data_IF_525362445359
#
_entry.id   IF_525362445359
#
_cell.length_a   1.000
_cell.length_b   1.000
_cell.length_c   1.000
_cell.angle_alpha   90.00
_cell.angle_beta   90.00
_cell.angle_gamma   90.00
#
_symmetry.space_group_name_H-M   'P 1'
#
loop_
_entity.id
_entity.type
_entity.pdbx_description
1 polymer ?
#
# COMPACT_ATOMS: atom_id res chain seq x y z
N UNK A 1 14.55 1.93 11.82
CA UNK A 1 13.54 2.55 12.38
C UNK A 1 13.38 0.68 13.05
N UNK A 2 13.31 0.79 14.53
CA UNK A 2 13.35 -0.48 14.91
C UNK A 2 11.57 -0.41 15.50
N UNK A 3 10.78 -1.71 14.87
CA UNK A 3 9.56 -1.50 15.16
C UNK A 3 9.78 -2.70 16.55
N UNK A 4 9.94 -2.50 17.91
CA UNK A 4 9.78 -3.24 18.94
C UNK A 4 8.21 -3.18 19.41
N UNK A 5 7.58 -4.29 19.44
CA UNK A 5 6.18 -4.99 19.89
C UNK A 5 6.23 -4.63 21.29
N UNK A 6 5.74 -3.94 22.17
CA UNK A 6 5.70 -3.73 23.09
C UNK A 6 4.62 -4.36 24.26
N UNK A 7 3.48 -4.78 23.67
CA UNK A 7 2.84 -5.74 23.89
C UNK A 7 2.00 -6.90 23.38
N UNK A 8 1.96 -8.48 24.39
CA UNK A 8 1.51 -9.23 23.88
C UNK A 8 0.15 -9.52 23.36
N UNK A 9 -0.99 -8.60 23.06
CA UNK A 9 -2.32 -8.60 22.64
C UNK A 9 -2.07 -7.89 21.58
N UNK A 10 -1.65 -8.71 20.75
CA UNK A 10 -1.60 -9.22 19.14
C UNK A 10 -2.72 -8.44 18.07
N UNK A 11 -2.71 -6.99 17.72
CA UNK A 11 -3.53 -6.67 16.82
C UNK A 11 -3.25 -7.41 15.48
N UNK A 12 -4.32 -7.98 14.54
CA UNK A 12 -3.83 -8.40 13.32
C UNK A 12 -3.43 -7.31 12.00
N UNK A 13 -2.89 -7.22 11.10
CA UNK A 13 -2.67 -6.27 10.25
C UNK A 13 -3.13 -6.71 9.17
N UNK A 14 -3.92 -6.15 8.15
CA UNK A 14 -4.40 -5.92 7.06
C UNK A 14 -4.33 -4.77 6.16
N UNK A 15 -4.00 -4.98 5.01
CA UNK A 15 -3.40 -4.15 4.33
C UNK A 15 -4.40 -4.57 2.92
N UNK A 16 -5.18 -3.90 2.63
CA UNK A 16 -6.38 -3.84 1.22
C UNK A 16 -5.88 -2.70 0.10
N UNK A 17 -5.40 -3.56 -0.60
CA UNK A 17 -4.82 -2.10 -1.99
C UNK A 17 -5.31 -2.49 -3.38
N UNK A 18 -5.85 -1.35 -3.06
CA UNK A 18 -7.44 -1.64 -4.49
C UNK A 18 -6.37 -0.97 -6.11
N UNK A 19 -6.43 -1.47 -6.75
CA UNK A 19 -5.18 -0.75 -8.13
C UNK A 19 -6.20 -0.37 -8.83
N UNK A 20 -5.78 1.01 -9.36
CA UNK A 20 -6.40 1.65 -10.53
C UNK A 20 -8.08 2.30 -10.28
N UNK A 21 -7.94 2.10 -8.62
CA UNK A 21 -9.06 2.95 -8.09
C UNK A 21 -9.06 4.57 -8.08
N UNK A 22 -10.11 4.84 -9.03
CA UNK A 22 -10.88 6.10 -9.14
C UNK A 22 -10.89 6.66 -7.51
N UNK A 23 -10.88 8.31 -7.17
CA UNK A 23 -11.09 8.92 -5.78
C UNK A 23 -12.80 8.65 -6.18
N UNK A 24 -13.19 8.13 -5.65
CA UNK A 24 -15.02 7.88 -5.46
C UNK A 24 -15.27 9.10 -4.69
N UNK A 25 -14.67 9.90 -3.75
CA UNK A 25 -15.55 11.32 -3.01
C UNK A 25 -15.08 12.35 -4.04
N UNK A 26 -14.10 12.59 -4.74
CA UNK A 26 -14.07 13.63 -6.09
C UNK A 26 -14.82 13.35 -6.77
N UNK A 27 -15.34 12.36 -7.46
CA UNK A 27 -16.27 11.47 -8.22
C UNK A 27 -17.81 12.07 -8.03
N UNK A 28 -17.78 11.95 -6.62
CA UNK A 28 -18.95 12.28 -5.87
C UNK A 28 -19.38 13.52 -5.98
N UNK A 29 -18.46 14.52 -5.62
CA UNK A 29 -18.62 15.59 -5.56
C UNK A 29 -18.48 16.27 -6.37
N UNK A 30 -17.50 16.08 -7.15
CA UNK A 30 -17.15 16.58 -8.89
C UNK A 30 -18.14 16.81 -10.13
N UNK A 31 -18.75 15.80 -10.08
CA UNK A 31 -20.02 14.96 -10.97
C UNK A 31 -21.08 14.60 -10.37
N UNK A 32 -21.18 14.72 -9.51
CA UNK A 32 -22.88 14.21 -8.93
C UNK A 32 -22.69 12.93 -8.67
N UNK A 33 -22.37 11.99 -9.41
CA UNK A 33 -22.28 10.74 -9.68
C UNK A 33 -22.84 9.82 -8.24
N UNK A 34 -24.09 9.29 -8.27
CA UNK A 34 -24.62 8.47 -7.36
C UNK A 34 -23.48 7.09 -6.81
N UNK A 35 -22.46 7.24 -6.48
CA UNK A 35 -21.58 5.71 -6.19
C UNK A 35 -22.07 5.15 -4.78
N UNK A 36 -22.77 4.18 -4.35
CA UNK A 36 -23.15 3.75 -3.31
C UNK A 36 -21.66 2.87 -2.54
N UNK A 37 -20.83 3.04 -1.74
CA UNK A 37 -20.04 2.55 -0.99
C UNK A 37 -20.49 2.34 0.72
N UNK A 38 -21.37 1.99 0.66
CA UNK A 38 -22.32 1.40 2.34
C UNK A 38 -20.98 0.68 3.29
N UNK A 39 -20.32 -0.12 2.83
CA UNK A 39 -18.73 -0.65 3.77
C UNK A 39 -17.97 -0.04 3.72
N UNK A 40 -17.26 0.75 2.64
CA UNK A 40 -16.48 1.96 2.95
C UNK A 40 -16.54 3.04 3.41
N UNK A 41 -17.60 3.71 3.22
CA UNK A 41 -18.30 4.79 4.10
C UNK A 41 -18.55 4.53 5.70
N UNK A 42 -18.60 3.30 5.69
CA UNK A 42 -19.02 2.28 7.86
C UNK A 42 -17.47 2.27 8.06
N UNK A 43 -16.51 1.59 7.02
CA UNK A 43 -15.36 1.52 7.82
C UNK A 43 -14.31 3.32 7.79
N UNK A 44 -14.66 4.29 6.63
CA UNK A 44 -14.13 5.17 6.95
C UNK A 44 -14.79 6.11 8.31
N UNK A 45 -15.66 5.45 8.40
CA UNK A 45 -17.00 6.70 9.61
C UNK A 45 -15.93 6.18 10.77
N UNK A 46 -14.96 4.80 11.28
CA UNK A 46 -15.11 3.91 12.30
C UNK A 46 -13.18 4.14 12.60
N UNK A 47 -12.31 5.13 10.94
CA UNK A 47 -11.43 5.44 11.51
C UNK A 47 -10.85 6.95 11.46
N UNK A 48 -9.60 6.69 11.01
CA UNK A 48 -9.03 7.78 10.36
C UNK A 48 -8.80 8.07 8.52
N UNK A 49 -9.92 8.77 7.72
CA UNK A 49 -9.59 9.18 6.61
C UNK A 49 -8.84 10.07 5.86
N UNK A 50 -7.26 9.75 5.13
CA UNK A 50 -6.92 10.72 4.70
C UNK A 50 -7.40 11.18 3.53
N UNK A 51 -7.56 12.72 3.37
CA UNK A 51 -8.64 13.58 2.36
C UNK A 51 -7.81 13.50 1.15
N UNK A 52 -6.36 13.97 1.77
CA UNK A 52 -5.44 14.30 0.32
C UNK A 52 -4.10 13.58 0.46
N UNK A 53 -4.60 12.40 -0.25
CA UNK A 53 -3.19 10.97 0.13
C UNK A 53 -2.77 11.17 -1.58
N UNK A 54 -1.65 11.29 -1.76
CA UNK A 54 -0.91 11.54 -3.12
C UNK A 54 0.34 10.40 -3.45
N UNK A 55 0.38 9.50 -4.19
CA UNK A 55 0.66 8.88 -4.74
C UNK A 55 2.86 9.44 -5.58
N UNK A 56 3.75 9.52 -5.07
CA UNK A 56 4.97 10.22 -5.51
C UNK A 56 5.23 9.89 -6.89
N UNK A 57 4.89 8.67 -7.24
CA UNK A 57 4.59 8.68 -9.05
C UNK A 57 3.82 7.27 -9.29
N UNK A 58 2.03 8.02 -9.64
CA UNK A 58 1.10 6.94 -9.69
C UNK A 58 1.22 6.20 -10.91
N UNK A 59 1.98 5.32 -11.23
CA UNK A 59 2.22 3.60 -11.68
C UNK A 59 2.28 2.39 -10.76
N UNK A 60 2.01 1.41 -11.00
CA UNK A 60 1.87 0.37 -9.93
C UNK A 60 3.34 -0.27 -9.18
N UNK A 61 4.39 -0.21 -10.06
CA UNK A 61 5.66 -0.42 -9.75
C UNK A 61 6.19 0.26 -8.53
N UNK A 62 5.95 1.87 -9.49
CA UNK A 62 6.66 2.46 -8.05
C UNK A 62 5.93 2.64 -6.83
N UNK A 63 4.96 3.02 -7.07
CA UNK A 63 4.11 3.01 -6.27
C UNK A 63 3.52 1.61 -4.87
N UNK A 64 3.55 0.72 -5.47
CA UNK A 64 3.93 -0.80 -4.49
C UNK A 64 5.33 -0.74 -4.22
N UNK A 65 6.60 -0.57 -4.38
CA UNK A 65 7.90 -0.39 -4.16
C UNK A 65 7.60 1.06 -3.29
N UNK A 66 6.91 1.58 -3.26
CA UNK A 66 7.19 2.77 -2.11
C UNK A 66 6.37 2.04 -0.69
N UNK A 67 4.97 1.73 -1.30
CA UNK A 67 4.35 1.09 0.09
C UNK A 67 5.44 -0.02 0.47
N UNK A 68 5.74 -1.09 -0.11
CA UNK A 68 6.42 -2.04 0.77
C UNK A 68 7.72 -1.55 1.62
N UNK A 69 8.54 -0.98 0.99
CA UNK A 69 9.56 -0.54 1.45
C UNK A 69 10.11 0.96 2.38
N UNK A 70 9.03 2.15 2.06
CA UNK A 70 8.89 3.55 2.50
C UNK A 70 10.16 4.55 1.95
N UNK A 71 10.54 4.01 0.72
CA UNK A 71 11.43 4.67 -0.03
C UNK A 71 10.68 5.06 -1.22
N UNK A 72 10.98 6.42 -1.07
CA UNK A 72 10.13 7.25 -2.70
C UNK A 72 11.08 6.68 -3.73
N UNK A 73 10.53 6.79 -4.70
CA UNK A 73 10.83 6.41 -6.19
C UNK A 73 11.83 7.20 -6.82
N UNK A 74 11.87 8.43 -6.53
CA UNK A 74 13.23 9.08 -7.07
C UNK A 74 14.56 8.98 -6.09
N UNK A 75 14.15 8.41 -4.65
CA UNK A 75 15.00 8.12 -3.90
C UNK A 75 15.86 6.31 -4.67
N UNK A 76 14.86 5.71 -5.01
CA UNK A 76 14.96 4.13 -5.71
C UNK A 76 15.64 4.25 -7.33
N UNK A 77 15.54 5.33 -7.97
CA UNK A 77 15.37 5.21 -9.05
C UNK A 77 13.78 4.77 -10.17
N UNK A 78 12.91 3.73 -9.23
CA UNK A 78 11.89 3.20 -9.68
C UNK A 78 10.70 4.04 -10.02
N UNK A 79 10.52 4.61 -11.37
CA UNK A 79 10.14 5.64 -12.02
C UNK A 79 9.33 5.35 -12.96
N UNK A 80 9.13 3.97 -13.12
CA UNK A 80 8.50 3.15 -14.37
C UNK A 80 8.34 1.48 -14.35
N UNK A 81 7.32 0.79 -15.48
CA UNK A 81 6.90 -0.20 -14.98
C UNK A 81 8.25 -1.52 -15.23
N UNK A 82 9.53 -1.11 -15.75
CA UNK A 82 10.61 -2.17 -16.41
C UNK A 82 11.29 -2.97 -15.28
N UNK A 83 11.19 -2.49 -14.10
CA UNK A 83 11.66 -2.89 -12.68
C UNK A 83 11.25 -3.31 -11.67
N UNK A 84 11.63 -4.54 -11.05
CA UNK A 84 11.25 -4.50 -9.16
C UNK A 84 11.47 -3.71 -8.69
N UNK A 85 11.30 -3.69 -7.33
CA UNK A 85 11.89 -3.02 -6.45
C UNK A 85 12.85 -3.76 -5.44
N UNK A 86 12.38 -5.37 -6.02
CA UNK A 86 13.29 -6.84 -5.42
C UNK A 86 14.92 -6.96 -6.55
N UNK A 87 14.78 -6.26 -7.34
CA UNK A 87 15.96 -6.67 -8.03
C UNK A 87 16.78 -5.55 -8.03
N UNK A 88 16.86 -4.56 -7.19
CA UNK A 88 17.53 -3.25 -6.84
C UNK A 88 17.46 -3.29 -5.31
N UNK A 89 17.26 -3.46 -4.42
CA UNK A 89 16.51 -3.36 -3.02
C UNK A 89 16.74 -5.20 -2.47
N UNK A 90 17.78 -5.28 -1.25
CA UNK A 90 17.25 -6.79 -0.84
C UNK A 90 16.34 -6.16 -0.48
N UNK A 91 15.47 -8.30 -0.04
CA UNK A 91 14.18 -8.64 0.45
C UNK A 91 13.74 -7.63 1.58
N UNK A 92 15.31 -7.75 3.00
CA UNK A 92 15.08 -7.27 3.97
C UNK A 92 14.73 -5.47 4.10
N UNK A 93 14.69 -4.96 3.20
CA UNK A 93 14.03 -2.95 2.15
C UNK A 93 12.63 -3.36 2.68
N UNK A 94 11.26 -4.46 2.75
CA UNK A 94 10.17 -4.37 2.90
C UNK A 94 10.02 -4.24 4.09
N UNK A 95 8.72 -3.75 5.00
CA UNK A 95 8.05 -4.20 6.09
C UNK A 95 7.82 -5.30 6.45
N UNK A 96 7.31 -5.97 5.82
CA UNK A 96 7.05 -7.43 5.62
C UNK A 96 8.05 -8.44 6.37
N UNK A 97 9.15 -8.16 6.07
CA UNK A 97 10.22 -9.04 6.31
C UNK A 97 10.61 -8.21 8.10
N UNK A 98 10.38 -7.15 8.51
CA UNK A 98 10.49 -6.82 9.52
C UNK A 98 9.17 -7.27 10.93
N UNK A 99 8.05 -7.24 10.00
CA UNK A 99 7.05 -8.24 10.81
C UNK A 99 7.25 -9.58 10.88
N UNK A 100 7.65 -10.34 9.98
CA UNK A 100 7.84 -11.61 10.24
C UNK A 100 9.48 -11.88 11.38
N UNK A 101 10.34 -11.07 11.25
CA UNK A 101 11.32 -11.06 12.82
C UNK A 101 11.01 -10.75 13.90
N UNK A 102 9.56 -10.04 13.88
CA UNK A 102 8.76 -9.71 15.42
C UNK A 102 7.85 -10.45 15.70
N UNK A 103 8.23 -11.87 15.18
CA UNK A 103 6.69 -12.87 14.96
C UNK A 103 5.16 -13.07 14.55
N UNK A 104 5.24 -12.00 13.56
CA UNK A 104 3.97 -12.10 12.63
C UNK A 104 4.15 -12.90 11.86
N UNK A 105 3.10 -13.94 11.61
CA UNK A 105 2.85 -14.31 9.87
C UNK A 105 2.71 -13.39 8.82
N UNK A 106 3.45 -13.39 8.14
CA UNK A 106 2.66 -12.71 6.60
C UNK A 106 2.06 -13.39 5.59
N UNK A 107 0.88 -12.80 4.49
CA UNK A 107 0.66 -13.36 3.60
C UNK A 107 0.18 -12.81 3.03
N UNK A 108 0.19 -12.92 1.72
CA UNK A 108 0.43 -12.29 0.71
C UNK A 108 -0.83 -12.51 -0.60
N UNK A 109 -1.77 -11.76 -1.37
CA UNK A 109 -2.41 -12.54 -2.24
C UNK A 109 -3.47 -11.27 -3.34
N UNK A 110 -3.30 -11.95 -4.91
CA UNK A 110 -3.98 -10.69 -5.49
C UNK A 110 -2.22 -10.01 -6.09
N UNK A 111 -2.33 -9.24 -6.95
CA UNK A 111 -1.07 -8.60 -7.02
C UNK A 111 -0.87 -7.85 -6.27
N UNK A 112 0.70 -8.19 -6.18
CA UNK A 112 1.77 -8.05 -5.10
C UNK A 112 2.84 -6.68 -5.63
N UNK A 113 3.23 -7.45 -6.75
CA UNK A 113 4.00 -6.62 -7.48
C UNK A 113 3.28 -6.49 -8.90
N UNK A 114 3.76 -5.25 -9.57
CA UNK A 114 3.42 -4.75 -10.72
C UNK A 114 3.61 -5.70 -12.16
N UNK A 115 4.47 -6.06 -12.15
CA UNK A 115 4.85 -6.73 -12.91
C UNK A 115 4.76 -8.36 -13.06
N UNK A 116 3.52 -8.72 -14.20
CA UNK A 116 3.33 -10.10 -14.57
C UNK A 116 4.26 -9.73 -15.73
N UNK A 117 5.32 -10.88 -15.20
CA UNK A 117 6.29 -11.32 -16.36
C UNK A 117 5.61 -12.69 -16.85
N UNK A 118 5.13 -12.85 -17.82
CA UNK A 118 4.23 -14.37 -18.00
C UNK A 118 5.25 -15.73 -18.23
#
# INVERSE_FOLDING_TARGET
MSFTRTDTAGGNICVIWIDDMIDIFTWRTAFGLQISTPNIDRFMSEGTRFSNAYATVPLCAPCRAELATGLSPFRTGLVDLNRFWRDILPPTAGWQYDLRRNGFRTFTTGKVDSNYKP
#
